data_IF_250176043122
#
_entry.id   IF_250176043122
#
_cell.length_a   1.000
_cell.length_b   1.000
_cell.length_c   1.000
_cell.angle_alpha   90.00
_cell.angle_beta   90.00
_cell.angle_gamma   90.00
#
_symmetry.space_group_name_H-M   'P 1'
#
loop_
_entity.id
_entity.type
_entity.pdbx_description
1 polymer ?
#
# COMPACT_ATOMS: atom_id res chain seq x y z
N UNK A 1 15.16 -16.03 -28.65
CA UNK A 1 15.28 -14.52 -28.20
C UNK A 1 14.05 -13.95 -27.87
N UNK A 2 13.26 -13.89 -26.67
CA UNK A 2 12.30 -12.89 -27.17
C UNK A 2 12.21 -12.00 -26.14
N UNK A 3 11.46 -10.46 -26.49
CA UNK A 3 11.82 -9.66 -26.49
C UNK A 3 10.64 -9.21 -24.59
N UNK A 4 11.59 -8.68 -23.30
CA UNK A 4 11.29 -8.71 -22.46
C UNK A 4 10.00 -7.05 -22.15
N UNK A 5 9.08 -7.64 -22.15
CA UNK A 5 7.78 -6.72 -21.90
C UNK A 5 8.10 -6.66 -20.06
N UNK A 6 8.50 -5.59 -19.58
CA UNK A 6 8.45 -4.98 -18.23
C UNK A 6 8.24 -3.55 -18.28
N UNK A 7 6.51 -3.00 -18.28
CA UNK A 7 6.25 -2.51 -17.84
C UNK A 7 6.86 -2.17 -16.61
N UNK A 8 7.12 -0.02 -17.04
CA UNK A 8 7.28 0.54 -15.96
C UNK A 8 6.57 0.58 -14.51
N UNK A 9 7.30 0.19 -13.91
CA UNK A 9 6.40 0.20 -12.51
C UNK A 9 6.34 1.29 -11.58
N UNK A 10 6.55 2.59 -11.80
CA UNK A 10 6.39 3.76 -10.90
C UNK A 10 6.16 5.05 -11.89
N UNK A 11 5.08 5.22 -12.75
CA UNK A 11 4.50 6.21 -13.27
C UNK A 11 3.14 7.08 -12.75
N UNK A 12 3.28 7.02 -11.58
CA UNK A 12 2.35 7.99 -11.23
C UNK A 12 1.84 9.26 -11.05
N UNK A 13 1.59 9.61 -12.73
CA UNK A 13 1.18 10.88 -13.04
C UNK A 13 0.30 11.14 -12.43
N UNK A 14 0.22 12.11 -11.05
CA UNK A 14 -1.11 12.57 -11.09
C UNK A 14 -1.33 13.67 -11.54
N UNK A 15 -1.71 14.33 -12.66
CA UNK A 15 -1.73 15.79 -13.09
C UNK A 15 -3.29 16.10 -12.30
N UNK A 16 -3.20 16.82 -11.60
CA UNK A 16 -4.33 17.58 -10.52
C UNK A 16 -4.58 18.97 -10.56
N UNK A 17 -5.32 19.76 -11.63
CA UNK A 17 -5.71 21.04 -11.78
C UNK A 17 -7.09 21.09 -11.10
N UNK A 18 -7.43 21.55 -9.46
CA UNK A 18 -8.72 21.92 -9.80
C UNK A 18 -9.20 22.03 -8.12
N UNK A 19 -9.13 23.24 -7.50
CA UNK A 19 -8.60 23.61 -6.19
C UNK A 19 -10.17 23.46 -5.36
N UNK A 20 -10.04 23.00 -4.01
CA UNK A 20 -11.17 23.55 -3.30
C UNK A 20 -12.13 21.88 -2.89
N UNK A 21 -12.10 21.53 -1.44
CA UNK A 21 -12.49 20.65 -1.07
C UNK A 21 -11.62 19.10 -1.59
N UNK A 22 -11.75 18.88 -2.66
CA UNK A 22 -11.46 17.46 -3.61
C UNK A 22 -10.16 17.40 -3.15
N UNK A 23 -9.07 18.54 -2.89
CA UNK A 23 -8.00 17.85 -2.86
C UNK A 23 -7.40 17.52 -1.82
N UNK A 24 -7.66 17.71 -0.55
CA UNK A 24 -7.56 17.66 0.75
C UNK A 24 -8.41 15.66 1.13
N UNK A 25 -9.29 15.22 0.33
CA UNK A 25 -9.44 13.74 0.11
C UNK A 25 -8.67 13.03 -0.68
N UNK A 26 -8.11 13.32 -1.43
CA UNK A 26 -6.57 13.00 -2.06
C UNK A 26 -5.92 13.11 -1.63
N UNK A 27 -5.43 14.19 -1.25
CA UNK A 27 -4.09 13.72 -0.43
C UNK A 27 -4.13 12.89 0.60
N UNK A 28 -5.32 13.06 1.49
CA UNK A 28 -5.19 11.46 2.52
C UNK A 28 -5.24 10.68 1.73
N UNK A 29 -6.31 10.11 0.66
CA UNK A 29 -6.19 8.78 0.33
C UNK A 29 -4.54 8.66 -0.40
N UNK A 30 -3.76 9.23 -1.08
CA UNK A 30 -2.84 9.39 -1.49
C UNK A 30 -1.76 8.50 -0.54
N UNK A 31 -2.03 9.33 0.73
CA UNK A 31 -0.96 9.19 2.12
C UNK A 31 -1.58 7.69 2.36
N UNK A 32 -2.57 7.45 2.32
CA UNK A 32 -3.28 6.30 2.75
C UNK A 32 -2.31 5.23 1.83
N UNK A 33 -2.58 5.17 0.72
CA UNK A 33 -1.61 4.42 -0.62
C UNK A 33 -0.07 4.06 0.01
N UNK A 34 0.32 5.40 0.29
CA UNK A 34 1.76 5.28 0.85
C UNK A 34 1.91 4.59 1.74
N UNK A 35 1.25 4.61 2.90
CA UNK A 35 1.35 3.85 4.35
C UNK A 35 0.63 2.57 3.86
N UNK A 36 0.26 1.87 3.07
CA UNK A 36 -0.43 0.47 3.01
C UNK A 36 1.32 0.33 1.90
N UNK A 37 1.53 0.63 1.25
CA UNK A 37 2.91 0.28 0.48
C UNK A 37 3.66 0.23 1.58
N UNK A 38 4.13 0.84 2.33
CA UNK A 38 5.35 0.53 3.71
C UNK A 38 4.83 -0.41 4.06
N UNK A 39 3.76 -0.89 4.76
CA UNK A 39 3.43 -2.01 5.09
C UNK A 39 3.69 -3.37 4.61
N UNK A 40 3.04 -3.04 3.47
CA UNK A 40 3.21 -4.40 2.40
C UNK A 40 4.65 -4.65 2.59
N UNK A 41 5.80 -3.70 2.29
CA UNK A 41 6.90 -4.11 2.33
C UNK A 41 7.17 -4.84 3.20
N UNK A 42 7.04 -3.97 4.58
CA UNK A 42 7.65 -4.43 5.70
C UNK A 42 7.42 -5.85 5.84
N UNK A 43 5.67 -6.22 5.42
CA UNK A 43 5.76 -7.74 5.57
C UNK A 43 6.66 -8.47 4.59
N UNK A 44 6.73 -8.31 3.83
CA UNK A 44 7.45 -9.01 2.37
C UNK A 44 8.75 -9.15 2.82
N UNK A 45 9.42 -8.58 3.71
CA UNK A 45 10.90 -8.61 4.28
C UNK A 45 10.86 -9.21 5.83
N UNK A 46 9.93 -8.99 6.23
CA UNK A 46 9.47 -10.17 7.76
C UNK A 46 9.47 -11.59 7.32
N UNK A 47 8.13 -11.71 6.10
CA UNK A 47 8.20 -12.96 5.71
C UNK A 47 9.59 -13.63 5.09
N UNK A 48 10.54 -12.95 4.99
CA UNK A 48 11.89 -13.13 3.58
C UNK A 48 12.91 -13.50 4.87
N UNK A 49 12.40 -13.14 6.03
CA UNK A 49 13.55 -13.44 7.23
C UNK A 49 13.25 -14.91 7.26
N UNK A 50 12.17 -15.10 7.71
CA UNK A 50 11.39 -16.87 8.17
C UNK A 50 12.64 -17.50 7.07
N UNK A 51 13.11 -17.49 6.08
CA UNK A 51 13.87 -18.51 5.23
C UNK A 51 15.19 -19.02 5.35
N UNK A 52 15.31 -17.87 6.23
CA UNK A 52 17.39 -18.20 6.69
C UNK A 52 17.11 -19.03 7.99
N UNK A 53 16.36 -19.57 8.78
CA UNK A 53 16.52 -20.91 10.02
C UNK A 53 16.72 -20.15 11.10
N UNK A 54 16.85 -18.84 11.64
CA UNK A 54 16.99 -18.94 12.97
C UNK A 54 15.94 -18.85 13.32
N UNK A 55 14.89 -19.14 14.08
CA UNK A 55 13.96 -19.38 14.73
C UNK A 55 12.57 -18.90 14.56
N UNK A 56 11.51 -19.08 13.74
CA UNK A 56 10.39 -17.84 13.61
C UNK A 56 10.13 -17.55 15.18
N UNK A 57 10.14 -16.29 15.51
CA UNK A 57 9.75 -15.61 16.33
C UNK A 57 8.30 -14.93 15.72
N UNK A 58 7.23 -15.80 16.17
CA UNK A 58 6.37 -15.29 15.91
C UNK A 58 6.23 -14.38 17.71
N UNK A 59 6.05 -13.07 17.40
CA UNK A 59 6.61 -12.10 18.51
C UNK A 59 5.00 -11.03 18.07
N UNK A 60 3.92 -11.78 16.97
CA UNK A 60 2.79 -11.24 16.63
C UNK A 60 3.21 -10.36 15.48
N UNK A 61 4.48 -9.79 14.59
CA UNK A 61 3.97 -8.75 14.25
C UNK A 61 3.49 -8.79 12.74
N UNK A 62 3.64 -10.28 12.00
CA UNK A 62 3.27 -10.85 10.53
C UNK A 62 1.29 -10.25 11.38
N UNK A 63 1.34 -10.64 12.10
CA UNK A 63 -0.42 -10.61 12.21
C UNK A 63 -0.42 -8.89 12.39
N UNK A 64 -0.17 -7.79 13.08
CA UNK A 64 0.12 -6.48 13.08
C UNK A 64 -0.14 -6.06 11.82
N UNK A 65 0.72 -6.55 11.24
CA UNK A 65 0.60 -5.63 10.42
C UNK A 65 -0.02 -6.43 8.84
N UNK A 66 -0.70 -7.53 9.03
CA UNK A 66 -2.02 -8.08 7.95
C UNK A 66 -3.11 -7.03 8.55
N UNK A 67 -2.99 -7.08 9.58
CA UNK A 67 -4.50 -6.49 10.13
C UNK A 67 -4.29 -5.01 10.06
N UNK A 68 -2.93 -4.08 9.78
CA UNK A 68 -3.29 -2.70 9.74
C UNK A 68 -3.34 -2.39 8.54
N UNK A 69 -2.85 -3.42 7.22
CA UNK A 69 -2.75 -3.22 5.44
C UNK A 69 -4.62 -3.27 5.58
N UNK A 70 -4.83 -3.96 6.18
CA UNK A 70 -6.75 -4.61 6.33
C UNK A 70 -7.70 -3.11 6.73
N UNK A 71 -6.72 -2.52 7.38
CA UNK A 71 -7.79 -1.20 8.08
C UNK A 71 -7.42 -0.60 6.86
N UNK A 72 -6.19 -0.22 6.46
CA UNK A 72 -6.21 1.05 5.44
C UNK A 72 -6.68 0.42 4.13
N UNK A 73 -6.95 -1.17 4.13
CA UNK A 73 -7.41 -1.26 2.42
C UNK A 73 -9.06 -0.92 2.75
N UNK A 74 -9.81 -0.92 3.56
CA UNK A 74 -11.02 -0.91 4.18
C UNK A 74 -10.95 0.82 3.75
N UNK A 75 -10.42 1.12 4.94
CA UNK A 75 -10.64 2.89 4.61
C UNK A 75 -10.58 3.63 3.32
N UNK A 76 -8.96 2.86 2.83
CA UNK A 76 -9.27 3.48 1.30
C UNK A 76 -10.51 3.00 0.51
N UNK A 77 -10.90 2.18 0.44
CA UNK A 77 -12.17 1.32 -0.47
C UNK A 77 -13.16 2.13 -0.17
N UNK A 78 -13.65 2.75 1.40
CA UNK A 78 -14.55 3.98 1.42
C UNK A 78 -14.31 5.08 1.01
N UNK A 79 -12.85 5.71 0.81
CA UNK A 79 -13.02 6.79 0.61
C UNK A 79 -12.99 6.89 -0.67
N UNK A 80 -12.55 5.92 -1.23
CA UNK A 80 -12.65 6.01 -3.62
C UNK A 80 -13.99 5.34 -3.89
N UNK A 81 -14.90 4.60 -2.94
CA UNK A 81 -16.46 5.08 -3.09
C UNK A 81 -17.22 6.10 -2.90
N UNK A 82 -16.98 6.53 -1.80
CA UNK A 82 -17.42 8.14 -1.57
C UNK A 82 -17.23 9.16 -2.38
N UNK A 83 -16.03 9.18 -2.68
CA UNK A 83 -15.24 10.08 -4.01
C UNK A 83 -16.40 9.77 -5.23
N UNK A 84 -16.94 8.63 -5.66
CA UNK A 84 -17.41 8.46 -6.80
C UNK A 84 -19.24 8.85 -6.77
N UNK A 85 -19.53 9.34 -5.86
CA UNK A 85 -21.33 10.21 -5.89
C UNK A 85 -20.83 11.31 -5.81
#
# INVERSE_FOLDING_TARGET
MAPADRREPYAFTLVSDDVGSKGMDYTYLHRLYAKRAELEAKLELYEARGCFGDEEIDDGTDQELRERINELSAEIDVLEHSSAL
#
